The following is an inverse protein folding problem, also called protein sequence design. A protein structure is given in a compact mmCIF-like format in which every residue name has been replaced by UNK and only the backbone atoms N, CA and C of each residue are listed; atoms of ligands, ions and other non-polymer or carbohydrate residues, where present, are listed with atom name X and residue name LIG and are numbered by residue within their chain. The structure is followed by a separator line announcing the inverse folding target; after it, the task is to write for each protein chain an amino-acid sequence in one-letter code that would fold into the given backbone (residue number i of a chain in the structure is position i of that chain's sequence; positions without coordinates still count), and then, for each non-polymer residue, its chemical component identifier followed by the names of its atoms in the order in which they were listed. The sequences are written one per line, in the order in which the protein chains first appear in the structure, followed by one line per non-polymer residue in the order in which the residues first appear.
data_IF_896046502623
#
_entry.id   IF_896046502623
#
_cell.length_a   1.000
_cell.length_b   1.000
_cell.length_c   1.000
_cell.angle_alpha   90.00
_cell.angle_beta   90.00
_cell.angle_gamma   90.00
#
_symmetry.space_group_name_H-M   'P 1'
#
loop_
_entity.id
_entity.type
_entity.pdbx_description
1 polymer ?
#
# COMPACT_ATOMS: atom_id res chain seq x y z
N UNK A 1 -38.74 -53.94 -18.50
CA UNK A 1 -40.26 -54.30 -17.48
C UNK A 1 -40.64 -52.84 -16.43
N UNK A 2 -41.75 -52.45 -16.75
CA UNK A 2 -42.38 -51.78 -15.60
C UNK A 2 -41.84 -50.79 -14.99
N UNK A 3 -42.29 -49.32 -15.48
CA UNK A 3 -43.40 -48.67 -15.30
C UNK A 3 -43.42 -48.00 -14.22
N UNK A 4 -43.42 -46.24 -14.03
CA UNK A 4 -44.59 -45.69 -13.66
C UNK A 4 -44.35 -45.29 -12.10
N UNK A 5 -44.61 -44.24 -11.66
CA UNK A 5 -45.91 -42.90 -12.03
C UNK A 5 -45.86 -42.30 -11.18
N UNK A 6 -45.48 -40.55 -11.70
CA UNK A 6 -46.17 -39.52 -11.43
C UNK A 6 -47.17 -38.95 -9.88
N UNK A 7 -46.80 -37.95 -9.44
CA UNK A 7 -47.90 -37.05 -8.71
C UNK A 7 -47.56 -35.77 -8.24
N UNK A 8 -47.89 -35.06 -9.03
CA UNK A 8 -48.25 -33.65 -8.58
C UNK A 8 -48.85 -33.40 -7.85
N UNK A 9 -48.94 -31.96 -6.51
CA UNK A 9 -49.81 -31.24 -6.02
C UNK A 9 -49.21 -29.68 -5.94
N UNK A 10 -50.48 -29.37 -5.83
CA UNK A 10 -49.83 -27.42 -6.50
C UNK A 10 -50.04 -26.61 -4.89
N UNK A 11 -49.84 -25.74 -4.67
CA UNK A 11 -49.98 -24.52 -4.48
C UNK A 11 -50.97 -24.48 -3.61
N UNK A 12 -51.14 -23.23 -2.48
CA UNK A 12 -51.30 -21.90 -2.81
C UNK A 12 -50.51 -20.89 -1.90
N UNK A 13 -50.54 -19.74 -2.92
CA UNK A 13 -50.43 -18.37 -2.54
C UNK A 13 -51.27 -17.65 -1.39
N UNK A 14 -51.18 -16.89 0.01
CA UNK A 14 -51.08 -15.89 0.32
C UNK A 14 -50.69 -14.73 0.62
N UNK A 15 -50.48 -13.56 0.04
CA UNK A 15 -50.54 -12.25 0.16
C UNK A 15 -50.74 -11.58 1.63
N UNK A 16 -50.32 -10.85 2.13
CA UNK A 16 -50.55 -10.10 3.23
C UNK A 16 -50.24 -8.94 3.48
N UNK A 17 -50.12 -7.23 2.95
CA UNK A 17 -49.65 -6.17 2.35
C UNK A 17 -50.22 -5.86 4.08
N UNK A 18 -48.90 -4.62 5.10
CA UNK A 18 -49.39 -3.58 5.99
C UNK A 18 -49.10 -2.78 6.33
N UNK A 19 -48.80 -1.57 5.87
CA UNK A 19 -48.65 -0.50 5.93
C UNK A 19 -47.84 0.16 7.71
N UNK A 20 -47.54 1.37 7.21
CA UNK A 20 -47.08 2.07 8.08
C UNK A 20 -46.74 1.96 9.15
N UNK A 21 -45.63 2.98 9.54
CA UNK A 21 -45.60 4.82 10.21
C UNK A 21 -43.89 4.81 10.82
N UNK A 22 -43.78 5.93 9.81
CA UNK A 22 -43.03 7.27 10.54
C UNK A 22 -42.90 7.07 12.28
N UNK A 23 -41.88 6.62 12.84
CA UNK A 23 -41.49 8.29 13.70
C UNK A 23 -40.00 8.84 13.90
N UNK A 24 -39.94 10.09 13.91
CA UNK A 24 -38.86 10.88 13.87
C UNK A 24 -39.14 11.17 15.97
N UNK A 25 -37.78 11.07 15.69
CA UNK A 25 -37.37 11.84 17.53
C UNK A 25 -36.20 12.25 17.62
N UNK A 26 -35.66 13.71 17.53
CA UNK A 26 -34.90 14.60 17.62
C UNK A 26 -34.79 14.30 19.60
N UNK A 27 -33.55 14.87 19.74
CA UNK A 27 -33.36 15.20 20.89
C UNK A 27 -31.70 14.72 21.27
N UNK A 28 -30.88 16.09 21.48
CA UNK A 28 -30.49 17.34 21.86
C UNK A 28 -29.67 16.87 22.94
N UNK A 29 -27.94 17.33 23.42
CA UNK A 29 -27.09 17.61 24.11
C UNK A 29 -26.96 16.79 25.25
N UNK A 30 -25.62 16.99 25.35
CA UNK A 30 -25.25 16.30 27.28
C UNK A 30 -23.68 16.80 27.03
N UNK A 31 -22.75 17.88 27.31
CA UNK A 31 -21.29 18.20 27.61
C UNK A 31 -21.43 17.34 29.01
N UNK A 32 -19.49 16.88 28.98
CA UNK A 32 -18.87 16.21 30.06
C UNK A 32 -17.75 15.81 29.42
N UNK A 33 -17.13 17.35 30.12
CA UNK A 33 -15.34 17.03 30.14
C UNK A 33 -14.88 16.23 32.01
N UNK A 34 -13.47 16.04 31.45
CA UNK A 34 -12.44 15.41 32.29
C UNK A 34 -11.09 14.73 31.49
N UNK A 35 -10.47 14.52 31.05
CA UNK A 35 -9.07 15.22 31.70
C UNK A 35 -8.07 13.95 31.86
N UNK A 36 -6.64 14.41 31.08
CA UNK A 36 -5.64 13.52 31.32
C UNK A 36 -4.77 13.20 30.50
N UNK A 37 -3.75 13.83 30.15
CA UNK A 37 -2.62 14.00 29.66
C UNK A 37 -2.12 12.81 28.50
N UNK A 38 -1.60 13.56 27.78
CA UNK A 38 -0.48 13.78 27.26
C UNK A 38 0.49 13.01 26.40
N UNK A 39 0.64 13.33 25.08
CA UNK A 39 1.19 12.46 23.94
C UNK A 39 1.14 13.68 22.99
N UNK A 40 2.75 14.41 22.94
CA UNK A 40 3.06 15.30 22.18
C UNK A 40 2.95 14.97 20.62
N UNK A 41 2.03 15.39 19.82
CA UNK A 41 1.96 15.72 18.06
C UNK A 41 2.05 17.04 17.98
N UNK A 42 3.16 17.16 17.12
CA UNK A 42 3.30 18.67 16.63
C UNK A 42 2.85 18.76 15.46
N UNK A 43 1.39 19.48 15.46
CA UNK A 43 0.54 20.18 14.23
C UNK A 43 1.27 21.34 14.17
N UNK A 44 1.60 22.06 13.13
CA UNK A 44 1.99 23.58 12.56
C UNK A 44 0.58 23.92 12.48
N UNK A 45 0.25 24.92 12.85
CA UNK A 45 -0.51 26.12 12.66
C UNK A 45 0.19 27.72 12.61
N UNK A 46 0.12 28.08 11.34
CA UNK A 46 -0.05 29.47 11.41
C UNK A 46 -1.06 30.08 11.98
N UNK A 47 -0.60 31.18 12.42
CA UNK A 47 -1.84 32.45 13.22
C UNK A 47 -0.89 33.44 13.15
N UNK A 48 -1.41 34.54 12.31
CA UNK A 48 -0.56 35.96 12.51
C UNK A 48 -1.23 36.91 13.51
N UNK A 49 -0.67 37.54 14.05
CA UNK A 49 -0.68 39.05 14.09
C UNK A 49 -0.38 39.86 14.82
N UNK A 50 0.20 40.94 14.88
CA UNK A 50 0.50 42.52 15.41
C UNK A 50 1.34 42.57 16.52
N UNK A 51 2.57 43.63 15.96
CA UNK A 51 2.29 44.94 16.25
C UNK A 51 3.20 45.19 17.30
N UNK A 52 4.17 46.14 16.84
CA UNK A 52 4.60 47.10 17.51
C UNK A 52 6.08 48.04 17.80
N UNK A 53 6.59 48.84 16.92
CA UNK A 53 7.58 49.88 17.54
C UNK A 53 9.19 49.60 17.19
N UNK A 54 9.84 50.05 15.76
CA UNK A 54 11.39 50.52 15.93
C UNK A 54 12.59 51.40 16.91
N UNK A 55 12.97 51.14 16.98
CA UNK A 55 14.07 52.17 16.09
C UNK A 55 14.96 52.20 15.43
N UNK A 56 15.52 53.13 14.35
CA UNK A 56 16.75 52.48 13.58
C UNK A 56 17.51 52.89 14.23
N UNK A 57 19.21 52.46 13.53
CA UNK A 57 19.83 53.07 13.25
C UNK A 57 21.35 51.86 12.45
N UNK A 58 21.63 52.70 11.85
CA UNK A 58 22.63 52.73 10.19
C UNK A 58 23.45 51.49 10.70
N UNK A 59 24.28 51.42 9.04
CA UNK A 59 25.33 50.77 8.38
C UNK A 59 26.08 50.00 9.06
N UNK A 60 25.86 48.11 8.47
CA UNK A 60 27.12 47.64 7.60
C UNK A 60 26.72 46.86 6.81
N UNK A 61 27.55 46.36 6.11
CA UNK A 61 27.65 45.96 4.47
C UNK A 61 26.70 44.47 4.41
N UNK A 62 26.26 44.37 2.77
CA UNK A 62 25.65 43.14 2.52
C UNK A 62 27.05 41.69 2.74
N UNK A 63 26.34 40.70 3.86
CA UNK A 63 27.38 39.50 3.21
C UNK A 63 26.33 38.79 2.36
N UNK A 64 26.87 38.27 1.45
CA UNK A 64 26.25 37.40 0.54
C UNK A 64 25.37 36.38 1.34
N UNK A 65 24.37 36.14 0.77
CA UNK A 65 23.35 34.89 1.36
C UNK A 65 24.33 34.00 0.78
N UNK A 66 24.99 32.47 1.71
CA UNK A 66 25.05 31.78 1.35
C UNK A 66 24.18 30.37 0.77
N UNK A 67 24.41 30.06 -0.32
CA UNK A 67 23.32 29.31 -1.00
C UNK A 67 23.76 27.76 -0.08
N UNK A 68 22.70 27.45 0.84
CA UNK A 68 22.79 26.44 1.19
C UNK A 68 24.19 24.95 0.44
N UNK A 69 24.85 24.91 1.24
CA UNK A 69 25.91 23.57 0.57
C UNK A 69 25.28 22.41 0.95
N UNK A 70 24.32 22.07 -0.40
CA UNK A 70 24.54 20.43 -0.80
C UNK A 70 25.93 20.31 -1.14
N UNK A 71 27.01 19.49 -0.60
CA UNK A 71 27.95 19.53 -0.89
C UNK A 71 28.14 18.52 -2.30
N UNK A 72 28.86 18.35 -3.44
CA UNK A 72 28.78 17.88 -4.42
C UNK A 72 28.79 16.22 -4.42
N UNK A 73 29.14 15.82 -3.37
CA UNK A 73 29.79 14.46 -3.23
C UNK A 73 28.27 13.64 -2.83
N UNK A 74 27.45 14.41 -2.80
CA UNK A 74 25.90 13.40 -2.23
C UNK A 74 25.49 13.10 -3.24
N UNK A 75 24.82 13.63 -4.44
CA UNK A 75 24.12 13.73 -5.56
C UNK A 75 24.93 12.31 -6.38
N UNK A 76 25.87 11.54 -6.07
CA UNK A 76 26.34 9.99 -6.68
C UNK A 76 26.07 9.40 -5.86
N UNK A 77 25.40 9.05 -4.39
CA UNK A 77 24.87 8.38 -3.58
C UNK A 77 23.65 7.26 -4.33
N UNK A 78 23.84 6.23 -4.18
CA UNK A 78 23.17 5.18 -4.81
C UNK A 78 22.29 4.37 -3.40
N UNK A 79 20.90 4.31 -3.18
CA UNK A 79 20.64 3.28 -2.33
C UNK A 79 19.54 1.93 -2.67
N UNK A 80 19.58 1.09 -2.39
CA UNK A 80 18.56 -0.09 -2.37
C UNK A 80 17.22 -0.06 -1.70
N UNK A 81 16.07 -0.23 -2.23
CA UNK A 81 14.78 -0.23 -2.15
C UNK A 81 14.03 -1.56 -2.38
N UNK A 82 13.49 -2.45 -1.73
CA UNK A 82 13.09 -3.51 -1.85
C UNK A 82 11.40 -3.29 -1.54
N UNK A 83 10.43 -3.58 -2.35
CA UNK A 83 8.79 -4.09 -2.47
C UNK A 83 8.16 -4.91 -2.73
N UNK A 84 7.19 -5.84 -1.91
CA UNK A 84 6.49 -7.14 -2.23
C UNK A 84 5.31 -6.25 -2.77
N UNK A 85 4.39 -7.35 -3.24
CA UNK A 85 2.73 -7.16 -3.16
C UNK A 85 2.56 -7.56 -1.93
N UNK A 86 0.99 -7.65 -1.93
CA UNK A 86 0.07 -7.54 -1.07
C UNK A 86 0.63 -9.10 -0.06
N UNK A 87 0.79 -8.84 1.14
CA UNK A 87 0.86 -9.47 2.38
C UNK A 87 -0.34 -9.68 3.45
N UNK A 88 -0.89 -11.10 3.11
CA UNK A 88 -1.83 -11.24 4.03
C UNK A 88 -1.20 -12.62 5.07
N UNK A 89 -0.55 -12.50 6.09
CA UNK A 89 -0.15 -13.85 7.06
C UNK A 89 -1.06 -14.88 7.26
N UNK A 90 -2.69 -14.61 7.46
CA UNK A 90 -3.55 -15.21 7.48
C UNK A 90 -4.76 -14.87 8.10
N UNK A 91 -5.90 -15.37 9.02
CA UNK A 91 -6.65 -15.15 9.51
C UNK A 91 -7.30 -15.71 10.41
N UNK A 92 -7.42 -15.50 11.63
CA UNK A 92 -7.38 -16.03 12.55
C UNK A 92 -8.80 -15.95 12.93
N UNK A 93 -9.22 -17.02 14.10
CA UNK A 93 -8.20 -18.12 14.70
C UNK A 93 -8.60 -19.14 13.65
N UNK A 94 -8.74 -19.71 12.50
CA UNK A 94 -8.81 -20.62 12.39
C UNK A 94 -8.06 -20.93 10.93
N UNK A 95 -7.95 -19.85 10.26
CA UNK A 95 -6.74 -20.03 9.08
C UNK A 95 -5.53 -19.32 9.25
N UNK A 96 -4.78 -19.60 10.01
CA UNK A 96 -3.38 -19.30 10.38
C UNK A 96 -2.44 -20.02 9.74
N UNK A 97 -0.90 -19.73 9.29
CA UNK A 97 0.20 -20.34 8.97
C UNK A 97 0.45 -21.14 10.07
N UNK A 98 0.74 -23.33 9.73
CA UNK A 98 1.35 -24.04 10.36
C UNK A 98 2.43 -23.46 11.85
N UNK A 99 3.13 -24.04 12.52
CA UNK A 99 4.10 -23.62 13.89
C UNK A 99 3.75 -22.14 13.97
N UNK A 100 2.71 -21.36 14.04
CA UNK A 100 2.84 -19.81 14.29
C UNK A 100 3.25 -19.20 13.81
N UNK A 101 3.46 -19.52 12.06
CA UNK A 101 4.09 -18.26 11.28
C UNK A 101 5.37 -18.45 10.92
N UNK A 102 6.21 -18.97 12.31
CA UNK A 102 7.45 -19.46 12.09
C UNK A 102 8.07 -19.84 10.83
N UNK A 103 8.98 -19.18 10.40
CA UNK A 103 9.97 -19.61 9.02
C UNK A 103 8.70 -19.30 8.01
N UNK A 104 7.38 -18.83 7.94
CA UNK A 104 6.54 -18.55 6.89
C UNK A 104 7.26 -17.98 5.30
N UNK A 105 8.46 -16.83 5.83
CA UNK A 105 9.04 -16.41 4.70
C UNK A 105 10.97 -16.62 4.40
N UNK A 106 11.12 -18.17 4.81
CA UNK A 106 12.24 -18.38 4.85
C UNK A 106 12.68 -18.49 3.55
N UNK A 107 11.71 -19.07 2.58
CA UNK A 107 11.97 -19.27 0.71
C UNK A 107 12.16 -17.96 -0.07
N UNK A 108 11.89 -17.08 0.73
CA UNK A 108 11.95 -15.58 0.30
C UNK A 108 13.38 -14.53 0.47
N UNK A 109 13.34 -15.09 2.10
CA UNK A 109 14.64 -13.62 2.57
C UNK A 109 15.62 -13.49 1.94
N UNK A 110 16.04 -14.03 1.33
CA UNK A 110 17.29 -13.71 0.60
C UNK A 110 17.17 -12.67 -0.86
N UNK A 111 15.69 -12.72 -1.39
CA UNK A 111 14.83 -11.91 -2.24
C UNK A 111 14.85 -10.58 -1.22
N UNK A 112 14.66 -10.59 0.05
CA UNK A 112 14.31 -9.35 0.53
C UNK A 112 15.56 -8.51 0.92
N UNK A 113 16.42 -8.57 0.22
CA UNK A 113 17.86 -8.04 1.20
C UNK A 113 17.56 -6.30 -0.11
N UNK A 114 17.53 -5.66 0.98
CA UNK A 114 18.03 -4.03 0.81
C UNK A 114 18.11 -3.26 1.73
N UNK A 115 18.48 -2.02 1.11
CA UNK A 115 18.79 -1.05 2.38
C UNK A 115 17.87 -0.68 3.21
N UNK A 116 16.57 -0.49 2.55
CA UNK A 116 15.12 -0.38 2.97
C UNK A 116 14.10 -1.40 2.28
N UNK A 117 13.27 -2.69 3.33
CA UNK A 117 12.54 -2.98 2.53
C UNK A 117 11.29 -2.95 3.14
N UNK A 118 10.49 -2.79 2.41
CA UNK A 118 8.96 -2.54 2.23
C UNK A 118 7.53 -3.26 1.32
N UNK A 119 6.49 -3.41 2.34
CA UNK A 119 5.22 -4.39 2.05
C UNK A 119 4.07 -3.44 1.79
N UNK A 120 2.72 -3.80 1.67
CA UNK A 120 1.66 -3.81 1.50
C UNK A 120 1.17 -4.76 2.68
N UNK A 121 0.58 -4.58 4.04
CA UNK A 121 0.43 -5.72 4.54
C UNK A 121 -1.44 -5.03 4.74
N UNK A 122 -1.95 -6.23 4.08
CA UNK A 122 -3.20 -5.99 3.90
C UNK A 122 -4.19 -6.82 4.68
N UNK A 123 -4.26 -6.61 6.01
CA UNK A 123 -4.67 -7.38 7.15
C UNK A 123 -4.34 -6.46 8.46
N UNK A 124 -5.46 -6.44 9.48
CA UNK A 124 -4.58 -5.76 10.55
C UNK A 124 -4.04 -7.01 11.52
N UNK A 125 -3.10 -6.48 12.15
CA UNK A 125 -2.29 -7.28 13.36
C UNK A 125 -3.09 -7.03 14.54
N UNK A 126 -3.90 -8.04 14.82
CA UNK A 126 -5.03 -7.61 16.27
C UNK A 126 -5.67 -8.68 16.82
N UNK A 127 -5.78 -8.71 18.10
CA UNK A 127 -6.75 -9.75 18.25
C UNK A 127 -8.29 -9.41 17.89
N UNK A 128 -9.44 -10.11 18.31
CA UNK A 128 -10.44 -9.73 18.49
C UNK A 128 -10.96 -8.71 18.86
N UNK A 129 -11.66 -7.19 18.46
CA UNK A 129 -11.92 -6.45 18.72
C UNK A 129 -13.19 -6.18 19.04
N UNK A 130 -14.37 -7.61 19.24
CA UNK A 130 -15.11 -7.79 19.20
C UNK A 130 -16.11 -6.79 17.95
N UNK A 131 -15.97 -6.12 16.83
CA UNK A 131 -16.30 -5.51 15.58
C UNK A 131 -15.32 -5.68 14.76
N UNK A 132 -16.16 -6.59 13.90
CA UNK A 132 -15.47 -6.52 12.30
C UNK A 132 -16.52 -5.96 10.93
N UNK A 133 -15.99 -6.12 9.99
CA UNK A 133 -16.57 -5.15 8.97
C UNK A 133 -17.45 -6.01 8.37
N UNK A 134 -17.14 -6.92 8.04
CA UNK A 134 -18.46 -8.33 7.95
C UNK A 134 -19.37 -8.47 9.18
N UNK A 135 -20.51 -8.35 8.65
CA UNK A 135 -21.83 -8.72 9.62
C UNK A 135 -21.83 -10.45 9.44
N UNK A 136 -22.48 -10.26 10.33
CA UNK A 136 -22.94 -12.25 10.97
C UNK A 136 -23.30 -12.69 9.61
N UNK A 137 -24.13 -12.62 8.60
CA UNK A 137 -24.51 -12.83 7.66
C UNK A 137 -24.18 -12.33 6.15
N UNK A 138 -23.30 -12.06 6.42
CA UNK A 138 -22.28 -11.30 4.41
C UNK A 138 -22.01 -12.51 4.05
N UNK A 139 -22.55 -12.47 2.90
CA UNK A 139 -21.69 -14.22 1.93
C UNK A 139 -20.38 -13.69 1.33
N UNK A 140 -20.40 -12.09 0.85
CA UNK A 140 -19.42 -11.21 -0.42
C UNK A 140 -18.71 -10.17 0.58
N UNK A 141 -17.99 -10.53 1.53
CA UNK A 141 -17.39 -9.85 2.67
C UNK A 141 -16.08 -10.59 2.94
N UNK A 142 -15.17 -9.91 2.99
CA UNK A 142 -13.76 -10.41 2.87
C UNK A 142 -13.11 -9.95 4.23
N UNK A 143 -12.84 -9.99 5.53
CA UNK A 143 -11.87 -9.36 6.71
C UNK A 143 -11.31 -10.67 7.45
N UNK A 144 -9.70 -10.06 7.60
CA UNK A 144 -8.59 -10.57 7.54
C UNK A 144 -7.81 -10.16 9.26
N UNK A 145 -7.53 -10.76 9.62
CA UNK A 145 -6.72 -10.24 10.98
C UNK A 145 -5.71 -11.74 11.18
N UNK A 146 -4.46 -11.15 11.89
CA UNK A 146 -3.56 -12.21 12.48
C UNK A 146 -2.74 -11.75 13.92
N UNK A 147 -2.41 -12.93 14.58
CA UNK A 147 -2.16 -12.01 15.98
C UNK A 147 -1.16 -10.93 16.06
N UNK A 148 -1.43 -9.79 17.02
CA UNK A 148 -0.17 -8.88 16.88
C UNK A 148 1.14 -9.74 16.96
N UNK A 149 1.73 -10.49 17.48
CA UNK A 149 2.80 -11.09 17.51
C UNK A 149 3.36 -11.47 15.81
N UNK A 150 2.75 -11.35 15.09
CA UNK A 150 3.11 -12.00 13.85
C UNK A 150 3.97 -10.59 13.57
N UNK A 151 3.89 -9.66 13.41
CA UNK A 151 4.91 -8.18 13.14
C UNK A 151 6.56 -8.83 13.65
N UNK A 152 6.79 -10.19 14.15
CA UNK A 152 8.19 -10.34 14.72
C UNK A 152 8.22 -11.06 13.15
N UNK A 153 7.61 -12.29 12.63
CA UNK A 153 7.85 -12.83 11.03
C UNK A 153 8.57 -11.82 9.88
N UNK A 154 7.26 -10.43 10.17
CA UNK A 154 7.57 -9.88 8.87
C UNK A 154 9.08 -9.11 9.18
N UNK A 155 9.59 -8.61 10.72
CA UNK A 155 10.63 -8.24 11.13
C UNK A 155 11.53 -9.40 10.83
N UNK A 156 11.67 -10.38 11.00
CA UNK A 156 12.37 -11.88 10.75
C UNK A 156 12.55 -11.78 9.20
N UNK A 157 11.78 -11.87 8.75
CA UNK A 157 12.04 -11.88 6.59
C UNK A 157 12.59 -10.73 6.49
N UNK A 158 12.97 -9.74 7.44
CA UNK A 158 13.68 -8.03 6.35
C UNK A 158 12.87 -7.20 6.38
N UNK A 159 11.49 -7.29 6.24
CA UNK A 159 10.57 -5.87 6.38
C UNK A 159 11.41 -5.06 7.06
N UNK A 160 11.04 -3.60 7.09
CA UNK A 160 11.29 -2.27 7.57
C UNK A 160 10.22 -1.80 7.71
N UNK A 161 9.32 -1.38 6.72
CA UNK A 161 8.16 -0.42 6.64
C UNK A 161 6.99 -1.51 6.27
N UNK A 162 5.48 -0.89 6.81
CA UNK A 162 4.72 -1.50 6.36
C UNK A 162 3.22 -0.46 6.01
N UNK A 163 2.87 -0.56 4.53
CA UNK A 163 2.00 0.16 4.13
C UNK A 163 0.65 -0.43 4.63
N UNK A 164 -0.11 0.33 5.08
CA UNK A 164 -1.76 0.11 5.57
C UNK A 164 -2.69 0.71 4.88
N UNK A 165 -2.41 1.43 3.79
CA UNK A 165 -3.22 1.93 3.12
C UNK A 165 -3.80 0.98 2.22
N UNK A 166 -4.93 0.28 2.63
CA UNK A 166 -5.68 -0.80 1.81
C UNK A 166 -7.26 -0.70 2.14
N UNK A 167 -7.83 -2.06 1.27
CA UNK A 167 -9.37 -2.10 1.94
C UNK A 167 -9.04 -2.86 3.07
N UNK A 168 -8.47 -3.29 3.61
CA UNK A 168 -8.14 -3.96 4.50
C UNK A 168 -7.69 -3.45 5.58
N UNK A 169 -7.08 -2.66 5.98
CA UNK A 169 -6.54 -1.85 7.31
C UNK A 169 -7.78 -1.65 8.15
N UNK A 170 -8.81 -1.07 7.87
CA UNK A 170 -9.97 -1.03 8.80
C UNK A 170 -11.07 -2.62 8.94
N UNK A 171 -10.29 -3.77 8.51
CA UNK A 171 -11.54 -4.49 9.16
C UNK A 171 -11.92 -5.02 10.47
N UNK A 172 -11.28 -4.67 11.52
CA UNK A 172 -11.29 -4.66 12.62
C UNK A 172 -11.43 -3.07 12.99
N UNK A 173 -12.46 -2.35 12.17
CA UNK A 173 -12.40 -0.91 12.58
C UNK A 173 -10.79 -0.01 13.11
N UNK A 174 -11.05 1.12 13.51
CA UNK A 174 -10.07 1.88 13.77
C UNK A 174 -9.08 1.32 15.00
N UNK A 175 -9.98 0.57 16.14
CA UNK A 175 -9.08 0.10 16.95
C UNK A 175 -7.67 -1.12 16.36
N UNK A 176 -8.37 -1.89 15.39
CA UNK A 176 -7.78 -2.88 15.11
C UNK A 176 -6.58 -2.15 13.60
N UNK A 177 -6.99 -0.75 13.37
CA UNK A 177 -5.93 -0.20 12.03
C UNK A 177 -4.60 0.14 13.52
N UNK A 178 -5.09 0.81 15.08
CA UNK A 178 -4.46 1.30 16.05
C UNK A 178 -3.62 0.46 16.46
N UNK A 179 -3.88 -0.78 16.89
CA UNK A 179 -3.16 -2.29 17.22
C UNK A 179 -2.56 -2.72 16.29
N UNK A 180 -2.71 -2.49 15.26
CA UNK A 180 -1.81 -3.22 13.88
C UNK A 180 -0.43 -2.05 14.19
N UNK A 181 -0.52 -0.75 14.52
CA UNK A 181 0.90 0.30 14.38
C UNK A 181 1.63 -0.14 15.94
N UNK A 182 0.44 -0.25 16.78
CA UNK A 182 0.94 -0.62 17.79
C UNK A 182 2.15 -2.19 17.63
N UNK A 183 1.91 -3.11 17.37
CA UNK A 183 2.45 -4.05 16.83
C UNK A 183 3.55 -4.21 16.28
N UNK A 184 3.35 -3.26 14.77
CA UNK A 184 4.62 -2.67 14.14
C UNK A 184 5.75 -2.06 14.99
N UNK A 185 5.31 -1.09 15.65
CA UNK A 185 6.39 -0.22 16.55
C UNK A 185 6.91 -1.37 17.32
N UNK A 186 6.09 -1.81 18.24
CA UNK A 186 6.72 -3.25 19.43
C UNK A 186 7.62 -4.12 18.79
N UNK A 187 7.64 -4.13 17.15
CA UNK A 187 8.68 -4.94 16.82
C UNK A 187 9.65 -4.25 15.81
N UNK A 188 10.11 -2.81 16.19
CA UNK A 188 10.94 -2.14 15.62
C UNK A 188 10.38 -1.93 14.10
N UNK A 189 9.27 -2.19 13.62
CA UNK A 189 8.77 -1.85 12.00
C UNK A 189 8.06 -0.83 11.75
N UNK A 190 8.54 -0.24 11.26
CA UNK A 190 7.77 1.65 10.58
C UNK A 190 6.37 0.80 10.06
N UNK A 191 5.43 2.00 9.93
CA UNK A 191 4.51 1.93 9.21
C UNK A 191 3.81 3.30 8.08
N UNK A 192 3.01 3.07 7.06
CA UNK A 192 2.36 4.57 6.64
C UNK A 192 1.28 4.00 6.15
N UNK A 193 0.38 4.98 5.87
CA UNK A 193 -0.97 4.91 5.49
C UNK A 193 -1.81 5.38 5.91
N UNK A 194 -2.00 6.38 7.06
CA UNK A 194 -3.27 7.18 7.70
C UNK A 194 -3.23 8.63 6.64
N UNK A 195 -4.25 9.10 6.75
CA UNK A 195 -4.32 10.46 6.54
C UNK A 195 -3.03 11.29 6.91
N UNK A 196 -2.48 12.34 5.94
CA UNK A 196 -1.35 13.15 5.93
C UNK A 196 -0.07 12.27 6.64
N UNK A 197 -0.32 11.31 6.93
CA UNK A 197 0.73 9.93 7.31
C UNK A 197 2.52 10.70 6.06
N UNK A 198 3.25 10.99 6.41
CA UNK A 198 4.25 11.24 5.63
C UNK A 198 5.26 10.29 7.20
N UNK A 199 6.12 8.90 6.74
CA UNK A 199 6.95 8.64 7.40
C UNK A 199 8.22 8.48 6.99
N UNK A 200 9.17 9.02 7.45
CA UNK A 200 10.84 9.42 7.44
C UNK A 200 11.51 8.39 7.51
N UNK A 201 12.64 7.50 6.68
CA UNK A 201 12.88 6.72 7.31
C UNK A 201 14.43 7.39 7.18
N UNK A 202 15.83 7.22 8.02
CA UNK A 202 17.32 7.23 7.11
C UNK A 202 17.88 5.87 6.76
N UNK A 203 18.25 6.02 5.15
CA UNK A 203 18.79 5.06 4.39
C UNK A 203 20.23 5.59 4.21
N UNK A 204 21.58 4.85 4.82
CA UNK A 204 22.98 5.05 4.57
C UNK A 204 22.84 6.73 4.35
N UNK A 205 22.37 7.76 5.34
CA UNK A 205 22.32 9.21 5.55
C UNK A 205 21.75 9.50 4.29
N UNK A 206 20.27 8.93 3.50
CA UNK A 206 19.93 9.62 2.47
C UNK A 206 18.38 9.30 3.20
N UNK A 207 17.70 10.43 3.45
CA UNK A 207 16.19 10.74 4.02
C UNK A 207 14.99 10.03 2.92
N UNK A 208 14.77 8.80 2.87
CA UNK A 208 13.10 8.19 2.38
C UNK A 208 12.29 8.45 3.18
N UNK A 209 11.01 9.62 2.52
CA UNK A 209 9.65 9.79 2.61
C UNK A 209 9.15 8.59 2.09
N UNK A 210 8.04 7.79 3.20
CA UNK A 210 7.17 6.84 2.56
C UNK A 210 6.08 7.15 2.95
N UNK A 211 4.70 7.15 1.53
CA UNK A 211 3.12 7.62 2.18
C UNK A 211 2.93 6.67 1.22
N UNK A 212 1.66 6.56 2.04
CA UNK A 212 0.66 4.99 1.59
C UNK A 212 -1.06 6.33 1.05
N UNK A 213 -1.64 5.07 0.23
CA UNK A 213 -2.67 5.39 -0.37
C UNK A 213 -3.45 4.83 -0.77
N UNK A 214 -4.70 4.85 -0.50
CA UNK A 214 -6.00 4.04 -1.23
C UNK A 214 -7.33 4.79 -1.41
N UNK A 215 -8.18 4.16 -1.64
CA UNK A 215 -9.56 4.65 -2.09
C UNK A 215 -10.30 4.84 -1.04
N UNK A 216 -9.64 5.01 0.16
CA UNK A 216 -10.79 4.48 1.62
C UNK A 216 -10.15 5.69 2.33
N UNK A 217 -11.65 6.06 3.38
CA UNK A 217 -11.58 7.24 4.24
C UNK A 217 -10.16 7.59 5.42
N UNK A 218 -9.67 6.37 5.39
CA UNK A 218 -8.30 5.73 6.60
C UNK A 218 -7.20 6.09 5.93
N UNK A 219 -7.16 6.38 4.77
CA UNK A 219 -5.25 7.10 3.94
C UNK A 219 -5.63 8.23 3.26
N UNK A 220 -4.80 8.70 2.78
CA UNK A 220 -4.49 9.42 1.91
C UNK A 220 -5.11 8.96 0.81
N UNK A 221 -6.13 9.86 -0.39
CA UNK A 221 -7.07 9.86 -1.13
C UNK A 221 -6.13 9.81 -2.35
N UNK A 222 -5.91 8.47 -3.22
CA UNK A 222 -5.70 8.30 -4.20
C UNK A 222 -6.77 8.87 -5.75
N UNK A 223 -8.05 8.82 -5.35
CA UNK A 223 -8.90 9.55 -6.11
C UNK A 223 -9.13 11.01 -6.04
N UNK A 224 -8.54 11.75 -5.15
CA UNK A 224 -8.68 13.37 -4.62
C UNK A 224 -6.67 13.83 -4.78
N UNK A 225 -6.78 13.81 -6.90
CA UNK A 225 -5.36 14.08 -6.93
C UNK A 225 -4.98 15.51 -6.32
N UNK A 226 -5.61 16.37 -5.75
CA UNK A 226 -4.90 18.00 -5.57
C UNK A 226 -4.96 17.49 -4.13
N UNK A 227 -5.56 16.45 -3.10
CA UNK A 227 -4.30 16.30 -2.00
C UNK A 227 -3.80 15.28 -2.29
N UNK A 228 -3.30 14.53 -2.92
CA UNK A 228 -2.44 13.74 -2.83
C UNK A 228 -1.06 14.16 -3.46
N UNK A 229 -1.48 15.55 -4.51
CA UNK A 229 -0.35 16.15 -4.71
C UNK A 229 0.60 16.89 -3.66
N UNK A 230 -0.62 17.58 -2.59
CA UNK A 230 0.02 18.24 -1.67
C UNK A 230 0.62 17.55 -0.72
N UNK A 231 0.51 16.29 -0.12
CA UNK A 231 0.99 15.38 0.68
C UNK A 231 2.52 15.06 0.01
N UNK A 232 2.45 14.44 -1.27
CA UNK A 232 3.65 14.32 -1.83
C UNK A 232 4.92 15.50 -1.64
N UNK A 233 3.78 16.40 -2.46
CA UNK A 233 4.84 17.92 -2.10
C UNK A 233 5.43 17.93 -0.24
N UNK A 234 4.35 17.55 0.27
CA UNK A 234 4.86 17.81 1.66
C UNK A 234 6.21 17.10 2.08
N UNK A 235 5.98 15.78 2.01
CA UNK A 235 6.99 14.95 1.92
C UNK A 235 8.17 15.10 0.95
N UNK A 236 8.42 16.30 -0.22
CA UNK A 236 9.58 16.08 -0.89
C UNK A 236 10.47 17.60 -0.05
N UNK A 237 9.49 18.11 0.98
CA UNK A 237 10.65 19.33 1.90
C UNK A 237 10.95 18.44 2.97
N UNK A 238 10.58 17.41 3.41
CA UNK A 238 11.31 16.22 4.68
C UNK A 238 12.46 15.50 4.54
N UNK A 239 12.42 14.75 2.77
CA UNK A 239 13.21 13.90 2.50
C UNK A 239 13.92 14.14 1.39
N UNK A 240 14.75 13.34 0.83
CA UNK A 240 16.06 13.29 -0.22
C UNK A 240 15.22 12.58 -1.24
N UNK A 241 14.38 11.55 -1.01
CA UNK A 241 14.02 10.64 -1.82
C UNK A 241 12.23 10.18 -1.33
N UNK A 242 11.15 10.64 -2.40
CA UNK A 242 9.87 10.13 -2.05
C UNK A 242 9.48 9.11 -2.48
N UNK A 243 8.51 7.98 -1.98
CA UNK A 243 7.77 6.33 -2.35
C UNK A 243 6.46 6.67 -2.15
N UNK A 244 5.79 6.11 -3.24
CA UNK A 244 4.66 6.43 -2.69
C UNK A 244 4.17 4.95 -2.82
N UNK A 245 3.47 4.36 -2.10
CA UNK A 245 3.05 3.08 -1.96
C UNK A 245 1.23 3.31 -2.07
N UNK A 246 0.52 2.33 -3.24
CA UNK A 246 -0.58 3.10 -3.54
C UNK A 246 -1.67 1.49 -3.36
N UNK A 247 -2.23 1.47 -3.09
CA UNK A 247 -3.59 0.27 -3.14
C UNK A 247 -4.70 0.92 -3.77
N UNK A 248 -4.74 0.68 -5.64
CA UNK A 248 -5.52 0.87 -6.32
C UNK A 248 -5.23 -0.17 -7.80
N UNK A 249 -6.78 0.26 -8.64
CA UNK A 249 -7.14 -0.63 -9.60
C UNK A 249 -8.00 -1.61 -9.06
N UNK A 250 -8.65 -2.02 -10.36
CA UNK A 250 -9.54 -3.26 -10.06
C UNK A 250 -9.05 -4.81 -9.73
N UNK A 251 -9.65 -5.55 -8.70
CA UNK A 251 -8.67 -6.78 -8.83
C UNK A 251 -9.76 -7.82 -9.69
N UNK A 252 -8.66 -8.86 -9.83
CA UNK A 252 -9.12 -10.25 -10.92
C UNK A 252 -8.15 -10.61 -11.36
N UNK A 253 -7.89 -11.97 -11.67
CA UNK A 253 -6.86 -12.66 -12.79
C UNK A 253 -6.75 -12.41 -14.15
N UNK A 254 -7.88 -11.45 -14.13
CA UNK A 254 -7.56 -10.91 -15.94
C UNK A 254 -7.34 -9.41 -15.88
N UNK A 255 -7.33 -9.03 -14.74
CA UNK A 255 -6.96 -7.28 -14.18
C UNK A 255 -5.49 -7.04 -14.42
N UNK A 256 -4.37 -7.79 -15.41
CA UNK A 256 -3.42 -7.19 -15.86
C UNK A 256 -2.55 -6.28 -16.17
N UNK A 257 -3.77 -6.07 -17.15
CA UNK A 257 -3.32 -4.85 -18.13
C UNK A 257 -3.93 -3.48 -17.40
N UNK A 258 -2.87 -2.69 -17.59
CA UNK A 258 -2.96 -0.65 -17.40
C UNK A 258 -3.62 -0.21 -18.58
N UNK A 259 -4.65 0.49 -18.21
CA UNK A 259 -5.38 1.45 -19.27
C UNK A 259 -5.56 2.59 -18.90
N UNK A 260 -5.52 3.97 -19.73
CA UNK A 260 -6.08 4.54 -18.98
C UNK A 260 -7.76 4.95 -19.04
N UNK A 261 -7.97 5.69 -17.43
CA UNK A 261 -9.75 5.68 -16.77
C UNK A 261 -9.26 5.03 -15.66
N UNK A 262 -10.60 5.72 -15.18
CA UNK A 262 -10.97 5.08 -13.94
C UNK A 262 -11.42 3.72 -13.92
N UNK A 263 -10.84 2.96 -13.30
CA UNK A 263 -11.19 1.42 -12.71
C UNK A 263 -11.87 1.20 -11.53
N UNK A 264 -13.15 0.28 -11.89
CA UNK A 264 -14.22 0.07 -10.69
C UNK A 264 -14.34 -1.35 -10.11
N UNK A 265 -14.25 -1.53 -8.98
CA UNK A 265 -14.07 -2.64 -8.86
C UNK A 265 -15.97 -2.85 -7.73
N UNK A 266 -16.63 -4.02 -7.53
CA UNK A 266 -17.41 -4.50 -6.64
C UNK A 266 -18.56 -2.55 -6.65
N UNK A 267 -18.44 -1.32 -7.90
CA UNK A 267 -18.95 -0.25 -7.11
C UNK A 267 -18.21 0.85 -6.22
N UNK A 268 -16.95 0.14 -6.22
CA UNK A 268 -16.14 1.11 -5.76
C UNK A 268 -15.23 1.72 -6.77
N UNK A 269 -14.82 3.37 -6.53
CA UNK A 269 -13.80 3.66 -7.59
C UNK A 269 -12.98 3.65 -6.88
N UNK A 270 -12.06 2.85 -7.98
CA UNK A 270 -10.22 2.28 -7.22
C UNK A 270 -9.21 2.99 -7.96
N UNK A 271 -9.76 3.99 -8.62
CA UNK A 271 -8.77 5.25 -9.26
C UNK A 271 -8.34 4.87 -10.41
N UNK A 272 -7.73 5.82 -11.24
CA UNK A 272 -6.79 5.64 -12.60
C UNK A 272 -6.00 5.61 -12.24
N UNK A 273 -4.99 4.38 -12.28
CA UNK A 273 -3.88 3.96 -12.15
C UNK A 273 -2.54 5.01 -12.73
N UNK A 274 -2.93 5.18 -14.36
CA UNK A 274 -1.66 6.19 -14.74
C UNK A 274 -1.66 7.70 -14.25
N UNK A 275 -2.94 8.02 -14.15
CA UNK A 275 -3.33 9.49 -13.87
C UNK A 275 -2.63 10.06 -12.32
N UNK A 276 -3.26 8.95 -11.50
CA UNK A 276 -2.72 8.69 -10.20
C UNK A 276 -1.25 9.17 -10.35
N UNK A 277 -0.33 7.82 -10.64
CA UNK A 277 1.07 7.58 -10.59
C UNK A 277 1.94 8.98 -11.21
N UNK A 278 1.34 9.22 -12.54
CA UNK A 278 1.60 10.78 -13.17
C UNK A 278 1.60 11.87 -11.95
N UNK A 279 0.46 11.95 -11.64
CA UNK A 279 0.16 13.31 -10.77
C UNK A 279 1.03 13.33 -9.45
N UNK A 280 1.43 12.24 -8.96
CA UNK A 280 2.17 12.45 -7.57
C UNK A 280 3.88 12.53 -8.49
N UNK A 281 4.05 11.31 -8.86
CA UNK A 281 5.49 11.80 -9.37
C UNK A 281 5.22 13.72 -10.52
N UNK A 282 4.94 13.88 -10.75
CA UNK A 282 4.75 15.25 -11.28
C UNK A 282 4.75 16.09 -9.73
N UNK A 283 3.82 15.93 -8.56
CA UNK A 283 4.10 16.45 -7.28
C UNK A 283 5.41 16.16 -6.43
N UNK A 284 6.46 15.17 -7.05
CA UNK A 284 7.68 15.24 -6.63
C UNK A 284 7.78 13.47 -5.83
N UNK A 285 7.13 12.88 -6.04
CA UNK A 285 7.65 11.28 -5.63
C UNK A 285 8.40 10.46 -6.66
N UNK A 286 9.15 9.80 -6.45
CA UNK A 286 10.37 9.28 -7.06
C UNK A 286 10.21 7.87 -7.44
N UNK A 287 9.32 7.17 -6.61
CA UNK A 287 8.80 5.77 -6.38
C UNK A 287 7.47 5.07 -6.92
N UNK A 288 6.83 4.95 -7.31
CA UNK A 288 5.34 4.42 -7.03
C UNK A 288 5.16 2.83 -7.28
N UNK A 289 4.88 2.26 -6.05
CA UNK A 289 4.80 0.76 -5.75
C UNK A 289 3.10 0.62 -5.22
N UNK A 290 2.63 0.13 -6.44
CA UNK A 290 1.31 -0.19 -6.91
C UNK A 290 0.87 -1.54 -6.09
N UNK A 291 -0.42 -1.81 -5.86
CA UNK A 291 -0.74 -2.89 -4.86
C UNK A 291 -2.65 -2.82 -4.69
N UNK A 292 -3.03 -4.02 -4.88
CA UNK A 292 -4.73 -4.14 -5.24
C UNK A 292 -5.59 -5.05 -5.85
N UNK A 293 -4.36 -5.15 -7.15
CA UNK A 293 -5.28 -5.66 -8.08
C UNK A 293 -5.01 -7.18 -7.85
N UNK A 294 -4.13 -7.47 -7.24
CA UNK A 294 -3.81 -9.53 -6.92
C UNK A 294 -3.56 -10.03 -8.13
N UNK A 295 -2.99 -9.23 -8.90
CA UNK A 295 -2.42 -9.85 -9.70
C UNK A 295 -0.99 -8.95 -10.54
N UNK A 296 0.05 -9.36 -10.90
CA UNK A 296 0.75 -8.77 -11.25
C UNK A 296 0.44 -7.64 -12.87
N UNK A 297 0.94 -6.27 -12.83
CA UNK A 297 1.08 -5.37 -13.75
C UNK A 297 2.05 -5.23 -14.47
N UNK A 298 1.97 -4.11 -15.89
CA UNK A 298 2.96 -3.46 -16.07
C UNK A 298 3.86 -2.86 -15.11
N UNK A 299 5.57 -2.24 -15.34
CA UNK A 299 5.85 -0.79 -15.40
C UNK A 299 5.87 -0.07 -16.02
N UNK A 300 6.21 1.24 -15.70
CA UNK A 300 6.34 2.42 -16.55
C UNK A 300 7.57 2.86 -15.78
N UNK A 301 8.25 3.98 -16.97
CA UNK A 301 9.19 4.72 -16.47
C UNK A 301 8.62 6.05 -17.01
N UNK A 302 8.20 7.13 -16.07
CA UNK A 302 7.80 8.02 -16.73
C UNK A 302 8.45 9.40 -15.44
N UNK A 303 9.26 10.72 -16.96
CA UNK A 303 10.25 11.66 -16.44
C UNK A 303 11.35 11.17 -15.10
N UNK A 304 11.90 10.00 -16.06
CA UNK A 304 12.76 8.86 -15.17
C UNK A 304 12.74 8.59 -13.60
N UNK A 305 11.41 8.25 -13.48
CA UNK A 305 11.13 7.64 -12.50
C UNK A 305 10.00 6.61 -12.42
N UNK A 306 10.56 5.32 -11.81
CA UNK A 306 9.64 3.84 -12.03
C UNK A 306 8.84 3.87 -11.25
N UNK A 307 7.55 3.27 -12.10
CA UNK A 307 6.34 3.04 -11.40
C UNK A 307 6.08 1.17 -11.87
N UNK A 308 5.26 0.91 -10.72
CA UNK A 308 5.39 -0.69 -10.69
C UNK A 308 3.71 -0.42 -10.41
N UNK A 309 2.73 -0.87 -11.11
CA UNK A 309 1.15 -0.99 -11.44
C UNK A 309 1.05 -1.63 -10.44
N UNK A 310 1.67 -2.50 -10.09
CA UNK A 310 1.17 -3.63 -9.37
C UNK A 310 1.99 -4.93 -8.96
N UNK A 311 2.32 -5.24 -8.23
CA UNK A 311 3.27 -6.33 -7.21
C UNK A 311 2.96 -7.98 -7.52
N UNK A 312 1.40 -7.96 -7.41
CA UNK A 312 0.39 -8.84 -6.98
C UNK A 312 0.57 -9.83 -5.53
N UNK A 313 -0.06 -10.56 -5.50
CA UNK A 313 -0.29 -11.46 -4.29
C UNK A 313 1.32 -11.81 -3.82
N UNK A 314 2.04 -11.48 -2.63
CA UNK A 314 3.17 -11.83 -2.08
C UNK A 314 2.88 -13.01 -1.18
N UNK A 315 1.79 -13.18 -0.18
CA UNK A 315 1.73 -13.65 0.93
C UNK A 315 0.22 -13.69 1.30
N UNK A 316 -0.61 -15.16 1.23
CA UNK A 316 -1.96 -14.72 1.82
C UNK A 316 -1.86 -16.51 2.33
N UNK A 317 -0.90 -16.36 3.11
CA UNK A 317 -1.58 -17.63 4.95
C UNK A 317 -2.35 -18.14 4.79
N UNK A 318 -2.26 -19.57 5.57
CA UNK A 318 -4.19 -20.03 5.98
C UNK A 318 -4.98 -19.75 4.22
N UNK A 319 -4.49 -19.62 3.52
CA UNK A 319 -5.27 -19.69 1.76
C UNK A 319 -6.04 -18.08 1.75
N UNK A 320 -5.62 -17.39 2.52
CA UNK A 320 -6.50 -16.29 2.81
C UNK A 320 -6.37 -15.46 1.13
N UNK A 321 -5.55 -15.33 0.47
CA UNK A 321 -5.50 -15.00 -1.02
C UNK A 321 -5.62 -16.35 -1.69
N UNK A 322 -6.23 -16.70 -2.95
CA UNK A 322 -5.81 -17.60 -4.08
C UNK A 322 -4.88 -17.76 -4.16
N UNK A 323 -3.79 -19.47 -4.42
CA UNK A 323 -2.90 -19.49 -4.91
C UNK A 323 -2.65 -19.83 -5.95
N UNK A 324 -3.51 -20.16 -7.14
CA UNK A 324 -4.15 -20.72 -8.02
C UNK A 324 -3.70 -19.54 -8.98
N UNK A 325 -2.90 -20.10 -10.53
CA UNK A 325 -2.96 -18.98 -11.44
C UNK A 325 -2.48 -17.89 -11.57
N UNK A 326 -2.20 -16.80 -12.43
CA UNK A 326 -1.95 -15.48 -12.00
C UNK A 326 -2.07 -14.86 -10.60
N UNK A 327 -3.17 -15.22 -9.91
CA UNK A 327 -3.49 -14.88 -8.36
C UNK A 327 -1.99 -15.07 -7.32
N UNK A 328 -1.55 -16.38 -8.21
CA UNK A 328 -0.68 -17.07 -6.40
C UNK A 328 0.80 -16.55 -7.41
N UNK A 329 1.07 -15.62 -8.61
CA UNK A 329 2.15 -14.89 -8.72
C UNK A 329 2.36 -13.40 -8.17
N UNK A 330 3.43 -12.99 -7.35
CA UNK A 330 3.87 -11.94 -7.36
C UNK A 330 5.41 -11.83 -7.95
N UNK A 331 5.90 -10.74 -6.76
CA UNK A 331 7.24 -10.36 -6.97
C UNK A 331 8.15 -9.66 -5.63
N UNK A 332 9.40 -10.10 -5.47
CA UNK A 332 9.92 -9.16 -5.18
C UNK A 332 10.86 -7.72 -6.62
N UNK A 333 10.86 -6.36 -6.30
CA UNK A 333 11.01 -5.61 -6.95
C UNK A 333 11.89 -5.01 -5.96
N UNK A 334 13.02 -4.94 -6.54
CA UNK A 334 14.64 -4.00 -5.33
C UNK A 334 14.72 -2.71 -7.04
N UNK A 335 14.95 -1.75 -6.31
CA UNK A 335 15.21 -0.30 -7.09
C UNK A 335 16.55 -0.03 -6.70
N UNK A 336 17.23 0.65 -7.03
CA UNK A 336 18.50 1.50 -7.28
C UNK A 336 18.22 2.75 -7.54
N UNK A 337 17.89 3.45 -6.56
CA UNK A 337 17.74 5.21 -6.90
C UNK A 337 19.33 5.80 -6.40
N UNK A 338 18.98 6.76 -7.05
CA UNK A 338 19.95 8.07 -6.28
C UNK A 338 19.78 9.05 -5.85
N UNK A 339 20.47 9.64 -4.47
CA UNK A 339 19.92 10.25 -3.46
C UNK A 339 18.42 11.58 -4.55
N UNK A 340 19.22 11.97 -5.67
CA UNK A 340 17.84 12.86 -6.09
C UNK A 340 16.84 12.43 -6.66
N UNK A 341 16.48 10.94 -6.18
CA UNK A 341 15.40 9.95 -6.79
C UNK A 341 15.44 9.56 -8.20
N UNK A 342 16.68 10.07 -8.53
CA UNK A 342 16.63 9.12 -10.12
C UNK A 342 16.62 7.60 -10.15
N UNK A 343 15.87 6.98 -11.01
CA UNK A 343 15.95 5.48 -11.01
C UNK A 343 17.13 5.08 -11.42
N UNK A 344 17.92 4.11 -11.72
CA UNK A 344 19.10 3.64 -11.86
C UNK A 344 18.93 1.99 -12.99
N UNK A 345 18.68 1.26 -11.73
CA UNK A 345 18.48 0.32 -11.78
C UNK A 345 17.84 -0.89 -11.21
N UNK A 346 16.51 -1.61 -11.74
CA UNK A 346 15.99 -2.53 -10.50
C UNK A 346 16.55 -4.05 -10.73
N UNK A 347 15.91 -5.17 -10.19
CA UNK A 347 15.64 -6.55 -10.26
C UNK A 347 14.24 -6.87 -9.70
N UNK A 348 13.67 -7.53 -10.99
CA UNK A 348 12.55 -8.01 -10.43
C UNK A 348 12.68 -9.78 -10.02
N UNK A 349 12.48 -10.23 -8.77
CA UNK A 349 12.24 -11.58 -8.74
C UNK A 349 10.80 -12.34 -8.68
N UNK A 350 10.64 -12.75 -9.01
CA UNK A 350 9.40 -13.58 -9.28
C UNK A 350 8.86 -14.48 -8.30
N UNK A 351 7.95 -14.40 -7.72
CA UNK A 351 7.45 -15.03 -6.60
C UNK A 351 6.23 -15.93 -7.09
N UNK A 352 5.98 -17.30 -6.20
CA UNK A 352 4.87 -17.55 -6.35
C UNK A 352 4.26 -18.41 -4.89
N UNK A 353 2.72 -18.11 -4.87
CA UNK A 353 2.35 -18.80 -3.23
C UNK A 353 2.62 -20.38 -3.71
N UNK A 354 2.84 -21.25 -2.46
CA UNK A 354 2.21 -22.49 -2.60
C UNK A 354 0.92 -22.73 -1.86
N UNK A 355 0.24 -24.06 -2.12
CA UNK A 355 -0.83 -24.33 -1.75
C UNK A 355 -1.90 -23.67 -0.51
N UNK A 356 -1.26 -23.28 0.47
CA UNK A 356 -1.17 -23.02 1.94
C UNK A 356 -0.58 -21.57 2.07
N UNK A 357 -0.38 -20.68 0.51
CA UNK A 357 -0.37 -19.57 0.87
C UNK A 357 0.59 -19.00 1.27
N UNK A 358 1.89 -19.69 1.20
CA UNK A 358 3.35 -19.03 1.53
C UNK A 358 3.67 -18.83 0.83
N UNK A 359 4.91 -17.75 0.78
CA UNK A 359 5.80 -16.94 -0.36
C UNK A 359 6.82 -18.17 -0.80
N UNK A 360 7.13 -17.76 -2.32
CA UNK A 360 8.55 -18.63 -2.52
C UNK A 360 8.71 -18.07 -3.80
N UNK A 361 10.11 -18.14 -3.97
CA UNK A 361 10.88 -18.57 -5.20
C UNK A 361 10.47 -19.08 -6.80
N UNK A 362 9.74 -18.39 -7.60
CA UNK A 362 9.06 -18.46 -8.88
C UNK A 362 10.00 -19.54 -9.72
N UNK A 363 10.75 -20.30 -9.30
CA UNK A 363 12.05 -21.20 -10.46
C UNK A 363 11.48 -21.40 -12.24
N UNK A 364 10.15 -21.09 -12.02
CA UNK A 364 9.24 -20.77 -13.29
C UNK A 364 9.53 -19.60 -14.20
N UNK A 365 9.53 -18.71 -13.35
CA UNK A 365 10.36 -16.92 -13.55
C UNK A 365 8.55 -16.92 -14.67
N UNK A 366 7.27 -17.56 -14.30
CA UNK A 366 6.26 -17.10 -14.48
C UNK A 366 5.55 -15.47 -14.62
N UNK A 367 5.78 -15.03 -13.23
CA UNK A 367 5.64 -13.65 -13.00
C UNK A 367 6.79 -12.90 -13.44
N UNK A 368 7.74 -12.98 -13.70
CA UNK A 368 8.83 -12.48 -14.48
C UNK A 368 8.11 -11.85 -15.81
N UNK A 369 7.79 -13.53 -16.71
CA UNK A 369 7.23 -13.35 -18.50
C UNK A 369 5.70 -12.43 -18.14
N UNK A 370 5.37 -12.46 -17.03
CA UNK A 370 3.80 -11.84 -17.56
C UNK A 370 4.20 -10.46 -17.39
N UNK A 371 5.41 -9.79 -16.04
CA UNK A 371 5.55 -8.37 -16.06
C UNK A 371 6.23 -8.15 -17.18
N UNK A 372 7.00 -8.56 -17.86
CA UNK A 372 7.91 -8.24 -18.84
C UNK A 372 6.79 -7.71 -20.15
N UNK A 373 6.05 -9.19 -20.00
CA UNK A 373 4.76 -9.13 -21.56
C UNK A 373 4.07 -7.92 -21.66
N UNK A 374 3.57 -7.70 -20.07
CA UNK A 374 2.42 -6.90 -20.28
C UNK A 374 2.86 -4.78 -19.84
N UNK A 375 4.34 -5.07 -18.87
CA UNK A 375 5.11 -3.35 -19.55
C UNK A 375 4.94 -2.91 -21.01
N UNK A 376 5.72 -3.86 -21.91
CA UNK A 376 6.19 -3.76 -23.49
C UNK A 376 4.45 -3.65 -23.74
N UNK A 377 3.54 -4.29 -23.36
CA UNK A 377 2.52 -4.26 -24.06
C UNK A 377 1.48 -2.64 -23.79
N UNK A 378 1.71 -2.58 -22.64
CA UNK A 378 0.68 -1.20 -22.02
C UNK A 378 1.64 0.41 -21.86
N UNK A 379 2.89 0.32 -22.31
CA UNK A 379 3.89 1.28 -22.51
C UNK A 379 5.05 1.11 -22.71
N UNK A 380 4.78 0.88 -24.48
CA UNK A 380 5.62 0.50 -25.40
C UNK A 380 6.70 1.64 -25.54
N UNK A 381 7.01 2.55 -25.45
CA UNK A 381 7.80 4.12 -25.36
C UNK A 381 8.07 3.97 -24.09
N UNK A 382 7.95 3.79 -22.71
CA UNK A 382 7.83 4.16 -21.43
C UNK A 382 8.33 3.23 -20.62
N UNK A 383 8.06 1.80 -21.04
CA UNK A 383 8.20 0.36 -20.21
C UNK A 383 9.73 0.43 -19.87
N UNK A 384 10.16 -0.19 -18.95
CA UNK A 384 11.56 -0.36 -18.46
C UNK A 384 12.05 -1.61 -19.48
N UNK A 385 13.22 -2.09 -19.53
CA UNK A 385 13.34 -3.15 -20.52
C UNK A 385 13.69 -3.72 -19.09
N UNK A 386 13.16 -5.20 -19.44
CA UNK A 386 13.40 -6.18 -18.34
C UNK A 386 13.80 -7.24 -19.42
N UNK A 387 14.83 -7.62 -18.72
CA UNK A 387 15.75 -8.87 -19.23
C UNK A 387 15.03 -10.72 -19.21
N UNK A 388 15.80 -11.84 -19.76
CA UNK A 388 15.80 -12.67 -18.98
C UNK A 388 16.01 -13.21 -17.30
N UNK A 389 16.75 -12.72 -16.92
CA UNK A 389 17.17 -12.39 -15.26
C UNK A 389 16.16 -11.62 -14.55
N UNK A 390 15.36 -10.80 -14.94
CA UNK A 390 14.45 -9.99 -14.46
C UNK A 390 15.08 -8.45 -14.05
N UNK A 391 16.23 -8.33 -14.51
CA UNK A 391 17.00 -7.08 -14.63
C UNK A 391 16.35 -5.88 -15.22
N UNK A 392 16.18 -4.98 -14.42
CA UNK A 392 15.57 -3.92 -14.76
C UNK A 392 16.28 -2.17 -15.35
N UNK A 393 16.10 -1.94 -16.47
CA UNK A 393 16.85 -0.71 -16.33
C UNK A 393 15.81 0.56 -17.50
N UNK A 394 16.13 1.41 -17.37
CA UNK A 394 15.75 2.75 -18.38
C UNK A 394 15.20 2.58 -19.50
N UNK A 395 13.83 2.64 -19.98
CA UNK A 395 14.35 2.68 -21.78
C UNK A 395 15.16 2.99 -22.66
N UNK A 396 15.18 2.77 -23.63
CA UNK A 396 16.09 3.04 -24.61
C UNK A 396 15.94 4.14 -25.05
N UNK A 397 16.87 5.50 -25.05
CA UNK A 397 16.88 6.48 -25.31
C UNK A 397 15.56 7.76 -24.21
N UNK A 398 15.96 7.23 -23.41
CA UNK A 398 15.43 7.79 -21.75
C UNK A 398 16.53 8.94 -21.01
#
# INVERSE_FOLDING_TARGET
MFASATLASRLPRRRTAVLGVLLVALLAAGCGESGGDGSTWHSGTADGSAGSTVPNEADQPAKSADESGKTADESGKTISLAATGDVIMGNAPSRLPANGGKGFFDDVKAALKADLVMGNLEEPLTDDTGTGKCGANATNCFQFRAPPGYAAHLRDAGFELLNQANNHGYDYGKQGYENTQAALEAHGLEHTGAPDQITVVEVQGVKVAVLGFSSYPWSNSLVDLDAAKKVVKSATDLADVVVVQVHMGAEGADKTRVKPGTEMFFGENRGDPIRFSHAVIDAGADLVIGHGPHVLRGMEVYRGRLIAYSLGNFAGGGRSLNPSGRLGWGGVLKVSVKADGSFVEGQFTSTAMNNVGRPAIDRQHRGLGLVRQVSGADFPKTGPEIDESGRISPPAGA
#
